data_IF_394271389672
#
_entry.id   IF_394271389672
#
_cell.length_a   1.000
_cell.length_b   1.000
_cell.length_c   1.000
_cell.angle_alpha   90.00
_cell.angle_beta   90.00
_cell.angle_gamma   90.00
#
_symmetry.space_group_name_H-M   'P 1'
#
loop_
_entity.id
_entity.type
_entity.pdbx_description
1 polymer ?
#
# COMPACT_ATOMS: atom_id res chain seq x y z
N UNK A 1 -7.32 5.77 -8.25
CA UNK A 1 -7.83 5.41 -7.55
C UNK A 1 -6.48 4.09 -7.53
N UNK A 2 -5.99 3.52 -6.20
CA UNK A 2 -5.21 2.59 -6.32
C UNK A 2 -5.33 1.46 -6.33
N UNK A 3 -5.52 -0.07 -6.84
CA UNK A 3 -6.18 -1.27 -6.28
C UNK A 3 -5.53 -2.22 -6.46
N UNK A 4 -5.35 -2.79 -5.60
CA UNK A 4 -4.59 -3.87 -4.85
C UNK A 4 -5.37 -4.96 -4.68
N UNK A 5 -4.55 -6.21 -4.73
CA UNK A 5 -5.10 -7.08 -4.39
C UNK A 5 -3.73 -8.06 -3.30
N UNK A 6 -4.58 -8.37 -1.85
CA UNK A 6 -3.09 -8.62 -0.73
C UNK A 6 -3.26 -10.10 -0.80
N UNK A 7 -2.33 -10.84 0.34
CA UNK A 7 -1.94 -12.21 0.22
C UNK A 7 -3.34 -12.96 0.91
N UNK A 8 -4.29 -12.05 1.15
CA UNK A 8 -5.24 -13.15 1.57
C UNK A 8 -6.72 -12.79 0.62
N UNK A 9 -6.49 -12.23 -0.51
CA UNK A 9 -7.33 -12.07 -2.01
C UNK A 9 -8.34 -10.67 -1.70
N UNK A 10 -8.36 -10.40 -1.05
CA UNK A 10 -9.25 -9.36 -0.71
C UNK A 10 -8.34 -8.13 -1.21
N UNK A 11 -9.34 -7.24 -1.94
CA UNK A 11 -9.50 -5.69 -3.03
C UNK A 11 -9.47 -4.89 -2.28
N UNK A 12 -8.45 -4.36 -2.72
CA UNK A 12 -8.12 -3.08 -1.49
C UNK A 12 -8.34 -1.53 -3.01
N UNK A 13 -9.32 -1.08 -2.37
CA UNK A 13 -9.32 0.72 -3.46
C UNK A 13 -8.63 1.55 -3.10
N UNK A 14 -7.58 1.85 -2.41
CA UNK A 14 -6.95 3.14 -2.70
C UNK A 14 -7.28 4.64 -2.90
N UNK A 15 -8.00 5.80 -2.37
CA UNK A 15 -7.88 7.19 -2.95
C UNK A 15 -6.70 7.94 -2.69
N UNK A 16 -5.71 7.71 -3.74
CA UNK A 16 -4.47 8.74 -3.73
C UNK A 16 -4.78 10.38 -3.24
N UNK A 17 -5.90 10.61 -3.83
CA UNK A 17 -5.95 12.16 -3.58
C UNK A 17 -6.31 12.46 -1.74
N UNK A 18 -6.63 11.51 -0.97
CA UNK A 18 -6.69 11.21 0.80
C UNK A 18 -5.15 10.95 1.12
N UNK A 19 -4.54 10.18 0.52
CA UNK A 19 -3.37 9.57 0.79
C UNK A 19 -1.65 10.81 1.51
N UNK A 20 -1.76 10.55 2.64
CA UNK A 20 -0.67 11.24 3.30
C UNK A 20 0.83 11.27 3.13
N UNK A 21 0.19 9.77 3.52
CA UNK A 21 1.88 8.80 3.54
C UNK A 21 1.53 7.75 3.20
N UNK A 22 2.37 6.68 2.96
CA UNK A 22 3.06 4.97 2.48
C UNK A 22 3.93 4.62 3.66
N UNK A 23 3.61 3.67 4.14
CA UNK A 23 5.05 2.95 5.07
C UNK A 23 5.33 1.91 4.35
N UNK A 24 6.34 1.23 4.37
CA UNK A 24 7.10 0.02 3.36
C UNK A 24 7.62 -0.22 5.14
N UNK A 25 7.18 -1.93 5.11
CA UNK A 25 7.69 -2.68 6.30
C UNK A 25 7.73 -3.68 5.89
N UNK A 26 9.11 -4.44 6.21
CA UNK A 26 9.63 -5.96 6.19
C UNK A 26 9.28 -6.55 7.39
N UNK A 27 8.77 -7.80 7.51
CA UNK A 27 8.88 -8.47 8.70
C UNK A 27 8.57 -10.03 7.83
N UNK A 28 9.94 -11.10 8.37
CA UNK A 28 10.13 -12.35 8.44
C UNK A 28 9.52 -12.87 6.92
N UNK A 29 9.80 -11.90 5.66
CA UNK A 29 9.73 -12.30 4.60
C UNK A 29 8.56 -11.73 4.09
N UNK A 30 7.43 -11.17 4.72
CA UNK A 30 6.24 -10.57 4.38
C UNK A 30 6.86 -8.87 4.31
N UNK A 31 6.01 -8.46 3.42
CA UNK A 31 5.83 -7.02 2.78
C UNK A 31 4.57 -6.31 3.47
N UNK A 32 4.61 -5.52 4.16
CA UNK A 32 3.50 -4.27 5.03
C UNK A 32 3.81 -3.34 4.33
N UNK A 33 2.60 -2.85 3.60
CA UNK A 33 2.14 -1.87 3.09
C UNK A 33 1.32 -0.98 3.38
N UNK A 34 1.22 0.33 5.03
CA UNK A 34 0.07 0.74 5.06
C UNK A 34 -0.03 2.41 4.71
N UNK A 35 -0.90 2.23 4.15
CA UNK A 35 -1.30 3.70 3.71
C UNK A 35 -2.14 4.29 4.48
N UNK A 36 -1.68 5.70 4.79
CA UNK A 36 -1.94 6.32 6.14
C UNK A 36 -2.77 7.82 5.55
N UNK A 37 -4.22 7.87 5.58
CA UNK A 37 -5.24 8.69 4.94
C UNK A 37 -5.25 9.98 6.26
N UNK A 38 -5.85 10.80 5.74
CA UNK A 38 -6.40 12.41 6.11
C UNK A 38 -7.24 11.42 7.59
N UNK A 39 -7.60 12.29 8.93
CA UNK A 39 -8.55 12.03 9.92
C UNK A 39 -7.90 10.68 10.13
N UNK A 40 -6.50 10.53 10.60
CA UNK A 40 -5.99 9.55 11.50
C UNK A 40 -6.35 7.95 11.39
N UNK A 41 -6.67 7.57 10.27
CA UNK A 41 -7.10 6.14 9.31
C UNK A 41 -6.22 5.40 8.69
N UNK A 42 -5.63 4.88 8.61
CA UNK A 42 -4.52 3.63 8.40
C UNK A 42 -5.09 2.36 7.61
N UNK A 43 -4.66 2.12 6.50
CA UNK A 43 -5.12 0.39 5.98
C UNK A 43 -3.88 -0.40 5.73
N UNK A 44 -3.52 -0.69 7.00
CA UNK A 44 -2.08 -1.83 6.78
C UNK A 44 -2.60 -3.36 5.70
N UNK A 45 -1.90 -3.37 4.48
CA UNK A 45 -2.26 -4.27 4.00
C UNK A 45 -0.84 -4.75 3.89
N UNK A 46 -0.82 -6.83 3.86
CA UNK A 46 0.27 -7.53 3.54
C UNK A 46 0.44 -7.97 1.74
N UNK A 47 1.49 -7.81 1.47
CA UNK A 47 1.62 -8.01 0.12
C UNK A 47 3.01 -8.83 0.04
N UNK A 48 3.24 -9.52 -1.36
CA UNK A 48 4.33 -9.86 -2.07
C UNK A 48 5.97 -9.07 -2.17
N UNK A 49 6.40 -9.49 -1.98
CA UNK A 49 7.65 -8.52 -2.39
C UNK A 49 7.49 -8.02 -4.14
N UNK A 50 6.95 -8.51 -4.75
CA UNK A 50 6.68 -7.77 -6.48
C UNK A 50 5.38 -6.72 -6.39
N UNK A 51 4.50 -7.33 -5.60
CA UNK A 51 3.49 -6.24 -5.52
C UNK A 51 4.23 -4.92 -4.52
N UNK A 52 4.91 -5.17 -3.52
CA UNK A 52 5.15 -4.26 -3.03
C UNK A 52 6.08 -3.03 -3.77
N UNK A 53 6.81 -3.55 -4.29
CA UNK A 53 7.80 -2.96 -5.29
C UNK A 53 7.64 -2.15 -6.55
N UNK A 54 6.31 -2.78 -6.87
CA UNK A 54 5.09 -2.42 -7.75
C UNK A 54 4.77 -0.80 -7.36
N UNK A 55 3.79 -1.09 -6.51
CA UNK A 55 3.37 -0.49 -5.49
C UNK A 55 4.53 0.86 -5.06
N UNK A 56 6.15 0.98 -4.99
CA UNK A 56 6.74 1.94 -4.67
C UNK A 56 6.95 2.47 -6.15
N UNK A 57 7.23 1.76 -7.42
CA UNK A 57 7.15 2.21 -8.21
C UNK A 57 5.91 3.16 -8.97
N UNK A 58 4.78 2.95 -8.76
CA UNK A 58 3.68 3.64 -9.43
C UNK A 58 3.67 4.95 -8.31
N UNK A 59 4.10 4.67 -7.07
CA UNK A 59 4.03 5.74 -6.26
C UNK A 59 4.95 7.18 -6.45
N UNK A 60 5.84 6.68 -6.99
CA UNK A 60 7.10 7.57 -7.39
C UNK A 60 7.16 8.04 -8.77
N UNK A 61 6.14 7.44 -9.86
CA UNK A 61 6.04 8.37 -11.32
C UNK A 61 4.68 9.35 -10.52
N UNK A 62 4.43 9.10 -9.41
CA UNK A 62 2.83 9.92 -9.51
C UNK A 62 3.11 11.15 -9.01
N UNK A 63 4.58 11.50 -8.77
CA UNK A 63 5.22 12.99 -8.48
C UNK A 63 5.40 13.95 -9.75
#
# INVERSE_FOLDING_TARGET
MLEITDLHHDVHMINLSNLNNVVFRQKSGTHIVSFHMRDHHAVPITVDHATAERIKTELKVMK
#
